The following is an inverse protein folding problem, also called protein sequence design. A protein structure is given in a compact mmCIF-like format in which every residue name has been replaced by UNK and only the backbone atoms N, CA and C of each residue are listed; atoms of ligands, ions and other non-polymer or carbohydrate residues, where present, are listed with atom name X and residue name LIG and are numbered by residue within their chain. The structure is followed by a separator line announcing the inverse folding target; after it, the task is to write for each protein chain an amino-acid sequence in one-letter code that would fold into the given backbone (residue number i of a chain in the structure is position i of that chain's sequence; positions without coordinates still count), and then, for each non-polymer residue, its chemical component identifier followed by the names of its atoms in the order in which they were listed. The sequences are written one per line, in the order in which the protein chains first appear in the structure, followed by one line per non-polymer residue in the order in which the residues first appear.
data_IF_722932554289
#
_entry.id   IF_722932554289
#
_cell.length_a   1.000
_cell.length_b   1.000
_cell.length_c   1.000
_cell.angle_alpha   90.00
_cell.angle_beta   90.00
_cell.angle_gamma   90.00
#
_symmetry.space_group_name_H-M   'P 1'
#
loop_
_entity.id
_entity.type
_entity.pdbx_description
1 polymer ?
#
# COMPACT_ATOMS: atom_id res chain seq x y z
N UNK A 1 7.88 11.98 16.85
CA UNK A 1 6.29 11.79 16.79
C UNK A 1 5.54 12.99 16.14
N UNK A 2 6.09 14.09 16.97
CA UNK A 2 5.41 15.51 16.11
C UNK A 2 5.56 15.29 14.16
N UNK A 3 6.51 15.24 13.73
CA UNK A 3 6.52 15.24 12.58
C UNK A 3 5.82 14.56 11.45
N UNK A 4 5.53 13.68 12.09
CA UNK A 4 4.62 12.31 11.80
C UNK A 4 2.81 13.27 11.53
N UNK A 5 2.39 13.74 12.57
CA UNK A 5 0.81 14.19 12.78
C UNK A 5 0.82 15.03 12.02
N UNK A 6 2.21 15.95 11.53
CA UNK A 6 1.80 17.14 10.40
C UNK A 6 1.76 16.65 9.03
N UNK A 7 3.09 16.09 9.03
CA UNK A 7 3.63 15.44 7.35
C UNK A 7 1.82 14.56 7.02
N UNK A 8 1.23 13.72 7.64
CA UNK A 8 0.64 12.54 6.88
C UNK A 8 -0.81 13.52 6.63
N UNK A 9 -1.86 14.31 7.63
CA UNK A 9 -2.69 15.07 7.45
C UNK A 9 -2.09 16.19 5.94
N UNK A 10 -0.84 16.77 6.24
CA UNK A 10 -0.67 17.64 4.86
C UNK A 10 -0.36 16.98 3.57
N UNK A 11 0.37 15.25 3.17
CA UNK A 11 0.38 14.65 2.53
C UNK A 11 -1.18 14.50 1.92
N UNK A 12 -2.12 13.74 2.83
CA UNK A 12 -3.65 13.58 2.90
C UNK A 12 -4.39 14.88 2.33
N UNK A 13 -4.35 15.94 2.81
CA UNK A 13 -5.24 16.56 2.14
C UNK A 13 -5.24 16.93 0.83
N UNK A 14 -4.68 16.68 -0.28
CA UNK A 14 -4.63 17.03 -1.79
C UNK A 14 -5.63 15.77 -2.32
N UNK A 15 -5.24 15.14 -1.66
CA UNK A 15 -6.20 13.45 -1.64
C UNK A 15 -8.18 13.83 -1.62
N UNK A 16 -7.68 13.99 -0.61
CA UNK A 16 -9.24 14.82 0.15
C UNK A 16 -9.86 15.78 -0.22
N UNK A 17 -9.55 17.00 -0.56
CA UNK A 17 -9.80 18.01 -1.55
C UNK A 17 -9.85 17.19 -2.93
N UNK A 18 -9.32 16.93 -3.38
CA UNK A 18 -9.10 16.69 -4.95
C UNK A 18 -10.68 15.46 -5.13
N UNK A 19 -10.70 14.44 -4.24
CA UNK A 19 -11.93 13.21 -4.07
C UNK A 19 -13.38 14.41 -3.89
N UNK A 20 -13.39 15.11 -2.98
CA UNK A 20 -14.73 16.20 -2.63
C UNK A 20 -15.17 16.77 -4.23
N UNK A 21 -13.74 17.26 -4.67
CA UNK A 21 -13.85 18.53 -6.07
C UNK A 21 -14.72 17.19 -7.04
N UNK A 22 -14.33 15.46 -6.95
CA UNK A 22 -14.67 14.39 -8.16
C UNK A 22 -16.23 13.79 -7.75
N UNK A 23 -16.91 14.48 -6.29
CA UNK A 23 -17.82 13.91 -6.11
C UNK A 23 -18.67 15.25 -6.59
N UNK A 24 -18.24 16.08 -6.12
CA UNK A 24 -18.93 17.65 -6.43
C UNK A 24 -19.89 17.75 -7.96
N UNK A 25 -18.51 17.42 -9.07
CA UNK A 25 -18.91 17.42 -10.20
C UNK A 25 -18.08 16.08 -11.26
N UNK A 26 -19.05 14.99 -10.66
CA UNK A 26 -18.75 13.80 -11.39
C UNK A 26 -18.56 13.59 -12.35
N UNK A 27 -19.78 14.51 -13.24
CA UNK A 27 -19.67 14.51 -14.90
C UNK A 27 -18.80 15.19 -15.52
N UNK A 28 -18.55 16.32 -14.88
CA UNK A 28 -17.38 17.01 -15.39
C UNK A 28 -15.72 16.50 -15.43
N UNK A 29 -15.58 15.76 -13.90
CA UNK A 29 -14.53 14.80 -14.47
C UNK A 29 -14.80 13.45 -15.59
N UNK A 30 -15.84 12.96 -15.24
CA UNK A 30 -15.71 11.67 -16.36
C UNK A 30 -15.92 11.62 -17.47
N UNK A 31 -16.10 13.04 -18.36
CA UNK A 31 -16.22 13.36 -19.73
C UNK A 31 -14.20 13.62 -19.81
N UNK A 32 -14.21 14.36 -18.53
CA UNK A 32 -12.18 14.55 -18.63
C UNK A 32 -11.61 13.28 -18.79
N UNK A 33 -12.19 12.61 -18.12
CA UNK A 33 -11.09 10.82 -18.60
C UNK A 33 -11.81 9.99 -19.34
N UNK A 34 -12.63 10.09 -19.78
CA UNK A 34 -13.32 9.17 -20.68
C UNK A 34 -12.83 8.98 -22.22
N UNK A 35 -11.45 9.66 -22.96
CA UNK A 35 -10.66 9.30 -23.64
C UNK A 35 -9.53 8.48 -23.26
N UNK A 36 -8.92 8.85 -21.66
CA UNK A 36 -7.87 8.00 -20.94
C UNK A 36 -8.29 6.88 -20.79
N UNK A 37 -9.70 6.35 -20.38
CA UNK A 37 -10.48 5.35 -19.79
C UNK A 37 -10.80 4.36 -21.42
N UNK A 38 -10.99 4.88 -22.34
CA UNK A 38 -10.45 4.07 -23.10
C UNK A 38 -9.21 3.15 -23.68
N UNK A 39 -8.29 4.09 -24.02
CA UNK A 39 -6.77 3.75 -24.48
C UNK A 39 -6.27 2.91 -23.27
N UNK A 40 -7.04 3.05 -22.56
CA UNK A 40 -6.50 2.33 -20.79
C UNK A 40 -7.08 1.16 -20.82
N UNK A 41 -8.31 0.44 -21.30
CA UNK A 41 -9.18 0.07 -21.18
C UNK A 41 -8.50 -1.42 -22.50
N UNK A 42 -8.36 -0.59 -23.28
CA UNK A 42 -7.83 -1.25 -24.71
C UNK A 42 -6.38 -1.78 -24.01
N UNK A 43 -5.83 -1.66 -23.32
CA UNK A 43 -4.32 -2.10 -23.57
C UNK A 43 -4.60 -2.87 -22.35
N UNK A 44 -5.55 -3.27 -21.22
CA UNK A 44 -5.45 -3.93 -20.48
C UNK A 44 -6.69 -5.02 -21.07
N UNK A 45 -6.94 -5.17 -22.18
CA UNK A 45 -8.22 -6.21 -22.28
C UNK A 45 -7.92 -7.71 -22.17
N UNK A 46 -8.40 -8.58 -21.35
CA UNK A 46 -8.08 -9.84 -21.00
C UNK A 46 -7.74 -9.80 -19.72
N UNK A 47 -7.05 -9.05 -19.51
CA UNK A 47 -6.31 -8.79 -18.18
C UNK A 47 -7.04 -8.71 -16.58
N UNK A 48 -7.80 -7.40 -17.20
CA UNK A 48 -9.16 -6.95 -15.96
C UNK A 48 -10.30 -8.22 -16.21
N UNK A 49 -10.91 -8.14 -14.91
CA UNK A 49 -12.33 -8.78 -15.17
C UNK A 49 -13.34 -8.22 -15.15
N UNK A 50 -14.24 -8.89 -15.81
CA UNK A 50 -15.50 -8.41 -16.52
C UNK A 50 -16.65 -7.66 -15.68
N UNK A 51 -16.40 -7.82 -13.94
CA UNK A 51 -17.43 -7.40 -13.03
C UNK A 51 -16.30 -5.77 -12.82
N UNK A 52 -14.88 -5.39 -13.08
CA UNK A 52 -14.89 -4.06 -13.53
C UNK A 52 -15.62 -3.26 -14.31
N UNK A 53 -16.51 -1.92 -13.24
CA UNK A 53 -16.92 -1.04 -13.85
C UNK A 53 -16.34 -0.39 -15.08
N UNK A 54 -17.03 -0.25 -16.34
CA UNK A 54 -16.44 0.53 -17.89
C UNK A 54 -17.03 2.08 -17.78
N UNK A 55 -18.07 2.13 -16.97
CA UNK A 55 -18.88 3.52 -16.75
C UNK A 55 -18.01 4.77 -16.06
N UNK A 56 -17.30 5.28 -16.88
CA UNK A 56 -16.73 6.84 -16.51
C UNK A 56 -16.98 7.42 -15.15
N UNK A 57 -18.05 7.70 -15.25
CA UNK A 57 -18.94 8.44 -13.79
C UNK A 57 -18.83 7.37 -12.77
N UNK A 58 -19.11 6.12 -12.85
CA UNK A 58 -19.13 5.44 -11.85
C UNK A 58 -17.18 5.11 -11.23
N UNK A 59 -16.64 4.99 -12.19
CA UNK A 59 -14.79 4.97 -11.69
C UNK A 59 -14.66 6.28 -11.49
N UNK A 60 -14.88 7.34 -11.23
CA UNK A 60 -14.56 9.05 -10.62
C UNK A 60 -15.08 8.38 -9.25
N UNK A 61 -16.45 8.03 -9.59
CA UNK A 61 -16.86 7.68 -8.04
C UNK A 61 -15.83 7.20 -7.06
N UNK A 62 -15.78 5.81 -7.22
CA UNK A 62 -14.70 4.69 -6.82
C UNK A 62 -13.82 5.40 -6.55
N UNK A 63 -12.79 6.22 -7.71
CA UNK A 63 -11.29 7.05 -7.08
C UNK A 63 -11.73 8.11 -5.95
N UNK A 64 -13.04 8.57 -6.18
CA UNK A 64 -13.11 10.31 -5.21
C UNK A 64 -13.32 9.43 -3.81
N UNK A 65 -14.18 7.87 -3.85
CA UNK A 65 -14.25 7.44 -2.51
C UNK A 65 -12.88 7.19 -1.67
N UNK A 66 -12.36 6.40 -2.55
CA UNK A 66 -11.04 6.00 -2.22
C UNK A 66 -10.06 7.41 -1.97
N UNK A 67 -10.04 8.24 -2.34
CA UNK A 67 -9.02 9.40 -1.95
C UNK A 67 -9.55 9.64 -0.94
N UNK A 68 -10.35 9.88 -0.63
CA UNK A 68 -11.24 10.96 0.61
C UNK A 68 -11.13 9.69 2.01
N UNK A 69 -11.40 7.83 1.50
CA UNK A 69 -11.19 7.09 2.71
C UNK A 69 -10.13 6.86 2.59
N UNK A 70 -9.01 6.62 2.27
CA UNK A 70 -7.59 6.64 2.22
C UNK A 70 -6.71 7.58 2.65
N UNK A 71 -7.27 9.14 2.69
CA UNK A 71 -6.37 10.15 2.80
C UNK A 71 -7.23 10.51 4.31
N UNK A 72 -7.87 10.58 4.55
CA UNK A 72 -8.52 10.46 6.17
C UNK A 72 -7.47 9.21 7.05
N UNK A 73 -8.05 8.11 6.03
CA UNK A 73 -7.51 6.90 7.01
C UNK A 73 -6.03 7.29 7.33
N UNK A 74 -4.78 8.08 6.42
CA UNK A 74 -3.46 8.43 6.36
C UNK A 74 -3.51 9.36 7.31
N UNK A 75 -4.15 10.63 7.45
CA UNK A 75 -4.23 11.38 8.40
C UNK A 75 -4.77 11.60 9.57
N UNK A 76 -5.38 10.46 9.70
CA UNK A 76 -5.79 10.06 11.38
C UNK A 76 -4.20 8.80 12.24
N UNK A 77 -3.96 8.31 11.19
CA UNK A 77 -3.02 6.97 11.15
C UNK A 77 -3.50 6.47 11.29
N UNK A 78 -4.75 6.22 10.60
CA UNK A 78 -4.96 4.25 10.69
C UNK A 78 -4.60 3.51 9.30
N UNK A 79 -4.11 2.42 10.29
CA UNK A 79 -3.88 1.65 8.59
C UNK A 79 -3.00 2.55 7.58
N UNK A 80 -1.74 3.37 7.68
CA UNK A 80 -1.23 4.76 7.08
C UNK A 80 -0.28 3.43 5.61
N UNK A 81 -0.14 2.25 5.73
CA UNK A 81 0.78 1.65 4.89
C UNK A 81 -0.36 1.22 3.94
N UNK A 82 -1.47 0.72 4.24
CA UNK A 82 -2.42 0.00 2.85
C UNK A 82 -2.87 2.13 2.81
N UNK A 83 -3.51 2.83 3.24
CA UNK A 83 -3.99 3.78 3.00
C UNK A 83 -3.05 4.58 1.63
N UNK A 84 -1.67 4.72 2.23
CA UNK A 84 -0.83 5.09 1.09
C UNK A 84 -0.51 4.65 -0.08
N UNK A 85 -0.74 3.43 0.13
CA UNK A 85 -0.53 2.31 -1.15
C UNK A 85 -2.07 2.33 -1.83
N UNK A 86 -2.93 2.72 -1.23
CA UNK A 86 -3.93 2.95 -2.01
C UNK A 86 -4.01 4.20 -3.02
N UNK A 87 -3.97 5.04 -1.93
CA UNK A 87 -3.41 6.47 -2.53
C UNK A 87 -2.23 7.02 -4.31
N UNK A 88 -1.54 5.78 -3.40
CA UNK A 88 -0.80 5.09 -4.91
C UNK A 88 -0.84 4.78 -5.96
N UNK A 89 -2.02 3.48 -5.43
CA UNK A 89 -2.99 3.24 -6.52
C UNK A 89 -3.84 3.81 -7.45
N UNK A 90 -4.25 4.64 -6.67
CA UNK A 90 -5.18 6.18 -7.72
C UNK A 90 -4.17 6.85 -8.86
N UNK A 91 -2.61 7.50 -7.79
CA UNK A 91 -2.19 8.66 -8.43
C UNK A 91 -1.69 8.40 -9.57
N UNK A 92 -0.94 6.84 -9.80
CA UNK A 92 0.15 6.68 -10.98
C UNK A 92 -0.68 6.39 -12.21
N UNK A 93 -1.79 5.88 -12.12
CA UNK A 93 -2.77 5.62 -13.26
C UNK A 93 -3.02 7.03 -13.98
N UNK A 94 -3.39 7.49 -12.81
CA UNK A 94 -4.00 8.85 -13.31
C UNK A 94 -2.91 10.15 -13.49
N UNK A 95 -1.97 10.03 -13.03
CA UNK A 95 -0.36 10.63 -13.94
C UNK A 95 -0.09 10.49 -15.26
N UNK A 96 -0.38 9.27 -14.98
CA UNK A 96 0.23 8.46 -16.48
C UNK A 96 -1.04 8.79 -17.91
N UNK A 97 -1.89 9.03 -17.18
CA UNK A 97 -3.09 9.41 -18.19
C UNK A 97 -2.69 10.67 -18.72
N UNK A 98 -2.97 11.25 -17.48
CA UNK A 98 -2.97 13.14 -17.81
C UNK A 98 -1.95 13.73 -17.86
N UNK A 99 -0.14 13.29 -17.52
CA UNK A 99 0.55 14.48 -17.72
C UNK A 99 1.60 13.70 -18.46
N UNK A 100 1.03 13.38 -19.42
CA UNK A 100 2.01 12.69 -20.46
C UNK A 100 3.64 13.56 -21.43
N UNK A 101 3.84 14.85 -20.71
CA UNK A 101 4.68 15.96 -21.31
C UNK A 101 5.89 15.53 -22.24
N UNK A 102 6.15 14.08 -22.54
CA UNK A 102 6.94 13.59 -23.04
C UNK A 102 6.29 13.51 -24.56
N UNK A 103 4.36 13.79 -24.86
CA UNK A 103 3.66 13.70 -26.20
C UNK A 103 3.50 15.10 -26.73
N UNK A 104 3.42 16.23 -25.89
CA UNK A 104 3.87 17.32 -26.36
C UNK A 104 4.14 18.14 -27.00
N UNK A 105 3.47 18.71 -27.67
CA UNK A 105 4.77 19.15 -29.55
C UNK A 105 4.77 20.90 -28.74
N UNK A 106 4.18 21.18 -28.07
CA UNK A 106 4.30 22.73 -28.02
C UNK A 106 5.11 22.90 -26.26
N UNK A 107 6.29 23.83 -26.92
CA UNK A 107 7.09 23.92 -25.23
C UNK A 107 6.52 24.79 -24.45
N UNK A 108 5.95 25.38 -24.24
CA UNK A 108 5.02 25.98 -23.05
C UNK A 108 4.30 24.73 -22.40
N UNK A 109 2.87 24.41 -23.13
CA UNK A 109 2.39 23.05 -22.56
C UNK A 109 3.50 21.75 -22.08
N UNK A 110 4.63 21.78 -22.77
CA UNK A 110 5.32 20.35 -21.88
C UNK A 110 6.10 20.80 -20.91
N UNK A 111 6.44 22.04 -20.57
CA UNK A 111 6.47 22.53 -18.69
C UNK A 111 5.56 22.54 -18.35
N UNK A 112 4.60 22.86 -18.05
CA UNK A 112 3.30 23.00 -17.53
C UNK A 112 2.67 21.37 -17.38
N UNK A 113 3.10 20.30 -17.97
CA UNK A 113 2.81 19.21 -17.65
C UNK A 113 4.25 18.25 -17.05
N UNK A 114 5.07 18.60 -17.19
CA UNK A 114 6.15 17.90 -16.58
C UNK A 114 6.35 19.01 -15.14
N UNK A 115 5.84 19.92 -15.19
CA UNK A 115 5.76 20.58 -13.39
C UNK A 115 4.75 19.53 -12.28
N UNK A 116 3.80 19.35 -13.38
CA UNK A 116 2.54 18.63 -12.84
C UNK A 116 2.77 17.35 -12.51
N UNK A 117 3.25 16.42 -13.43
CA UNK A 117 3.84 15.22 -13.48
C UNK A 117 5.27 14.89 -12.03
N UNK A 118 6.04 16.22 -12.08
CA UNK A 118 7.04 16.31 -11.14
C UNK A 118 6.22 16.51 -9.75
N UNK A 119 5.14 17.30 -9.77
CA UNK A 119 4.26 17.59 -8.53
C UNK A 119 3.72 15.86 -7.49
N UNK A 120 3.56 15.53 -8.96
CA UNK A 120 2.24 13.79 -8.13
C UNK A 120 4.18 12.69 -8.05
N UNK A 121 5.11 13.09 -8.94
CA UNK A 121 6.29 11.91 -8.22
C UNK A 121 6.70 12.60 -6.62
N UNK A 122 6.53 14.03 -6.59
CA UNK A 122 6.47 14.21 -4.99
C UNK A 122 5.64 13.56 -4.68
N UNK A 123 4.96 14.13 -4.33
CA UNK A 123 3.72 12.95 -3.50
C UNK A 123 3.78 11.53 -3.32
N UNK A 124 3.93 10.69 -5.07
CA UNK A 124 4.06 9.62 -4.83
C UNK A 124 5.41 8.71 -4.05
N UNK A 125 6.20 10.08 -3.99
CA UNK A 125 7.74 9.97 -2.75
C UNK A 125 7.11 9.96 -1.47
N UNK A 126 6.65 10.84 -1.55
CA UNK A 126 5.82 10.89 0.13
C UNK A 126 5.19 9.75 0.85
N UNK A 127 4.09 9.31 -0.44
CA UNK A 127 3.36 8.07 0.25
C UNK A 127 4.18 7.06 0.09
N UNK A 128 5.14 6.58 -0.42
CA UNK A 128 6.09 5.63 -0.44
C UNK A 128 7.08 5.83 1.08
N UNK A 129 7.41 6.92 1.68
CA UNK A 129 7.82 6.90 2.65
C UNK A 129 6.70 6.50 3.56
N UNK A 130 5.65 6.78 3.09
CA UNK A 130 4.64 6.82 4.76
C UNK A 130 4.07 5.25 4.73
N UNK A 131 4.08 4.49 3.47
CA UNK A 131 4.24 2.96 3.31
C UNK A 131 5.44 2.29 3.58
N UNK A 132 6.69 2.57 3.51
CA UNK A 132 7.60 2.33 4.31
C UNK A 132 8.02 2.76 5.65
N UNK A 133 7.16 3.45 6.27
CA UNK A 133 7.30 4.06 7.40
C UNK A 133 6.60 2.95 8.71
N UNK A 134 7.48 2.52 9.53
CA UNK A 134 6.65 1.30 10.94
C UNK A 134 6.36 1.69 12.32
N UNK A 135 7.05 3.84 12.18
CA UNK A 135 6.22 4.42 13.49
C UNK A 135 6.93 3.36 14.94
N UNK A 136 8.26 2.80 14.47
CA UNK A 136 9.43 2.50 15.45
C UNK A 136 8.78 0.81 16.26
N UNK A 137 7.39 0.63 15.34
CA UNK A 137 6.98 -0.69 15.83
C UNK A 137 7.61 -1.34 14.64
N UNK A 138 7.91 -2.85 15.26
CA UNK A 138 8.69 -4.07 14.56
C UNK A 138 7.55 -4.24 13.45
N UNK A 139 8.15 -4.56 12.03
CA UNK A 139 6.91 -4.93 10.96
C UNK A 139 6.67 -6.59 11.63
N UNK A 140 5.06 -7.03 11.06
CA UNK A 140 4.69 -7.79 10.78
C UNK A 140 5.38 -9.52 10.32
N UNK A 141 5.89 -8.97 9.34
CA UNK A 141 7.28 -10.14 9.45
C UNK A 141 8.46 -10.13 10.22
N UNK A 142 8.75 -9.19 10.77
CA UNK A 142 10.07 -9.40 11.74
C UNK A 142 9.07 -9.95 13.32
N UNK A 143 7.50 -9.88 13.35
CA UNK A 143 6.74 -10.56 14.84
C UNK A 143 6.23 -11.92 14.68
N UNK A 144 6.20 -12.19 13.25
CA UNK A 144 6.35 -13.81 12.50
C UNK A 144 7.16 -14.40 12.75
N UNK A 145 8.37 -13.26 12.29
CA UNK A 145 10.01 -14.71 12.50
C UNK A 145 10.39 -14.85 13.69
N UNK A 146 10.05 -13.60 14.47
CA UNK A 146 10.31 -13.68 16.06
C UNK A 146 9.50 -14.68 16.88
N UNK A 147 8.21 -15.21 16.60
CA UNK A 147 7.20 -15.65 16.89
C UNK A 147 7.81 -17.08 16.53
N UNK A 148 8.06 -17.34 14.98
CA UNK A 148 8.77 -18.91 14.45
C UNK A 148 9.93 -18.95 15.25
N UNK A 149 10.87 -18.31 15.62
CA UNK A 149 12.21 -18.25 16.06
C UNK A 149 11.70 -18.76 17.90
N UNK A 150 10.59 -18.14 18.19
CA UNK A 150 10.45 -18.61 19.64
C UNK A 150 10.27 -19.72 19.90
N UNK A 151 8.47 -20.16 18.75
CA UNK A 151 8.38 -21.60 18.55
C UNK A 151 9.43 -22.59 18.49
N UNK A 152 10.80 -22.22 17.34
CA UNK A 152 11.79 -23.37 17.42
C UNK A 152 12.44 -23.66 18.50
N UNK A 153 13.00 -22.46 19.18
CA UNK A 153 13.54 -22.78 20.69
C UNK A 153 13.08 -23.54 22.09
N UNK A 154 11.86 -23.32 21.95
CA UNK A 154 10.50 -24.07 22.92
C UNK A 154 11.01 -25.69 22.31
N UNK A 155 10.86 -25.89 21.13
CA UNK A 155 10.80 -27.53 20.32
C UNK A 155 12.26 -27.86 20.94
N UNK A 156 13.39 -27.16 20.46
CA UNK A 156 14.78 -27.37 20.93
C UNK A 156 14.93 -28.01 22.50
N UNK A 157 14.41 -26.92 23.45
CA UNK A 157 14.50 -27.18 24.49
C UNK A 157 13.62 -28.43 24.95
N UNK A 158 12.84 -28.75 24.41
CA UNK A 158 11.53 -30.02 24.74
C UNK A 158 12.65 -31.35 24.31
N UNK A 159 12.80 -31.07 23.00
CA UNK A 159 13.81 -32.31 22.58
C UNK A 159 14.77 -32.56 23.34
N UNK A 160 15.75 -31.88 23.48
CA UNK A 160 17.03 -31.57 24.81
C UNK A 160 16.70 -32.09 25.85
N UNK A 161 15.13 -32.03 26.82
CA UNK A 161 14.84 -32.60 28.01
C UNK A 161 14.76 -34.06 27.69
N UNK A 162 13.56 -34.35 26.65
CA UNK A 162 13.32 -35.66 26.55
C UNK A 162 14.54 -36.02 26.25
N UNK A 163 15.76 -36.17 25.20
CA UNK A 163 16.49 -37.16 25.32
C UNK A 163 17.08 -37.46 26.58
N UNK A 164 17.50 -36.73 27.10
CA UNK A 164 17.79 -36.61 29.04
C UNK A 164 17.16 -37.13 29.85
N UNK A 165 16.17 -37.01 29.55
CA UNK A 165 15.49 -38.50 30.37
C UNK A 165 15.64 -39.81 29.99
N UNK A 166 15.08 -40.00 28.90
CA UNK A 166 15.83 -41.20 28.10
C UNK A 166 17.07 -41.48 28.19
N UNK A 167 17.60 -40.80 27.80
CA UNK A 167 19.58 -41.25 28.53
C UNK A 167 19.11 -41.70 30.13
N UNK A 168 18.63 -41.43 31.14
CA UNK A 168 18.58 -41.64 32.50
C UNK A 168 18.12 -42.44 32.58
N UNK A 169 16.80 -42.76 31.94
CA UNK A 169 16.09 -43.90 31.89
C UNK A 169 16.79 -45.68 31.75
N UNK A 170 17.71 -45.52 30.23
CA UNK A 170 18.38 -46.33 29.82
C UNK A 170 19.30 -46.50 30.68
N UNK A 171 20.24 -45.83 31.24
CA UNK A 171 20.93 -45.77 32.62
C UNK A 171 20.24 -46.45 33.66
N UNK A 172 19.40 -46.46 33.77
CA UNK A 172 18.66 -46.90 35.63
C UNK A 172 18.55 -48.75 34.85
N UNK A 173 17.70 -48.74 33.57
CA UNK A 173 17.55 -50.33 33.26
C UNK A 173 18.59 -50.81 33.62
N UNK A 174 20.00 -50.05 32.43
CA UNK A 174 21.12 -51.06 32.23
C UNK A 174 21.59 -51.46 33.95
N UNK A 175 21.70 -50.44 34.87
CA UNK A 175 22.06 -50.75 36.61
C UNK A 175 21.00 -52.20 36.81
N UNK A 176 19.72 -51.95 36.45
CA UNK A 176 18.77 -52.59 36.96
C UNK A 176 18.83 -54.19 36.50
N UNK A 177 19.58 -54.32 35.49
CA UNK A 177 19.95 -55.99 34.53
C UNK A 177 21.45 -56.18 35.32
N UNK A 178 22.61 -55.60 35.56
CA UNK A 178 23.67 -55.73 36.02
C UNK A 178 23.43 -56.43 37.66
N UNK A 179 22.70 -56.10 38.09
CA UNK A 179 22.52 -56.37 39.50
C UNK A 179 21.52 -57.48 40.01
#
# INVERSE_FOLDING_TARGET
MILRRVARPLLASIFIYGGIGMLRDTQGHAKAVEPFLTDAFDKVEGLVPDQVPRDPATLVRIDAVVKIGAGLALASGKAPRLASLALLGTLLPTTLAAHRFWESKEPAEKQAQQVQFLKNAGLAGGLLLAAGDTAGRPSLGWRARRAAKKAGQGADKLGKKASKRADKLSKKAEKAITH
#
